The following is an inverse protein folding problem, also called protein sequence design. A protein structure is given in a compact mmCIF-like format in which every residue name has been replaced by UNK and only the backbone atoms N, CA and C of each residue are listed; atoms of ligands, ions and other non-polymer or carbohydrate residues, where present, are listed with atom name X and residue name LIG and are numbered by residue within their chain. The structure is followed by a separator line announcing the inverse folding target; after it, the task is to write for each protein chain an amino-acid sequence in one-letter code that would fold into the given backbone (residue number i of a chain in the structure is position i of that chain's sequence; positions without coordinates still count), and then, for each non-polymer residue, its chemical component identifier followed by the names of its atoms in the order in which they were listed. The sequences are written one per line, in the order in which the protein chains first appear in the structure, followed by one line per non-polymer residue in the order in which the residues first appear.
data_IF_755776852408
#
_entry.id   IF_755776852408
#
_cell.length_a   1.000
_cell.length_b   1.000
_cell.length_c   1.000
_cell.angle_alpha   90.00
_cell.angle_beta   90.00
_cell.angle_gamma   90.00
#
_symmetry.space_group_name_H-M   'P 1'
#
loop_
_entity.id
_entity.type
_entity.pdbx_description
1 polymer ?
#
# COMPACT_ATOMS: atom_id res chain seq x y z
N UNK A 1 34.21 1.23 -23.33
CA UNK A 1 33.24 1.44 -21.94
C UNK A 1 33.25 3.24 -21.51
N UNK A 2 34.49 3.59 -21.19
CA UNK A 2 34.62 5.43 -21.13
C UNK A 2 33.94 6.41 -21.78
N UNK A 3 33.83 5.85 -23.12
CA UNK A 3 33.23 6.89 -23.57
C UNK A 3 31.47 6.71 -23.71
N UNK A 4 30.93 5.46 -23.32
CA UNK A 4 29.60 5.13 -23.00
C UNK A 4 29.07 5.66 -21.75
N UNK A 5 30.12 5.78 -20.34
CA UNK A 5 29.64 5.86 -19.35
C UNK A 5 29.71 7.62 -19.39
N UNK A 6 30.30 8.24 -19.98
CA UNK A 6 30.60 9.76 -20.46
C UNK A 6 29.00 9.84 -20.58
N UNK A 7 28.27 8.80 -22.36
CA UNK A 7 27.49 9.33 -22.83
C UNK A 7 26.25 8.77 -22.11
N UNK A 8 26.24 7.74 -20.80
CA UNK A 8 25.20 7.86 -20.08
C UNK A 8 24.96 8.76 -19.10
N UNK A 9 25.94 9.65 -18.37
CA UNK A 9 26.11 10.60 -17.29
C UNK A 9 25.27 11.74 -17.69
N UNK A 10 26.13 11.77 -19.36
CA UNK A 10 25.26 13.00 -19.99
C UNK A 10 23.84 13.02 -19.99
N UNK A 11 23.44 12.27 -20.60
CA UNK A 11 21.71 11.85 -20.73
C UNK A 11 21.28 11.94 -19.38
N UNK A 12 21.50 11.56 -18.21
CA UNK A 12 21.67 11.46 -16.94
C UNK A 12 21.12 12.90 -16.59
N UNK A 13 22.33 13.45 -16.61
CA UNK A 13 22.58 15.07 -16.14
C UNK A 13 21.46 15.95 -16.98
N UNK A 14 21.30 15.86 -18.43
CA UNK A 14 20.61 16.71 -19.34
C UNK A 14 18.92 16.34 -19.40
N UNK A 15 19.07 14.95 -19.62
CA UNK A 15 17.31 14.30 -20.15
C UNK A 15 16.85 13.50 -18.46
N UNK A 16 17.12 14.18 -17.45
CA UNK A 16 17.27 12.65 -16.46
C UNK A 16 15.97 11.93 -16.80
N UNK A 17 14.57 12.35 -16.60
CA UNK A 17 13.54 11.30 -17.21
C UNK A 17 13.63 10.58 -18.01
N UNK A 18 13.89 11.25 -19.44
CA UNK A 18 13.47 10.08 -20.82
C UNK A 18 15.22 9.00 -20.13
N UNK A 19 15.62 9.39 -19.63
CA UNK A 19 16.98 8.44 -19.26
C UNK A 19 16.76 7.21 -18.95
N UNK A 20 15.85 7.73 -17.33
CA UNK A 20 15.38 7.01 -15.96
C UNK A 20 14.24 6.28 -16.49
N UNK A 21 13.20 6.53 -17.44
CA UNK A 21 12.24 5.92 -18.32
C UNK A 21 12.95 4.60 -19.31
N UNK A 22 14.12 4.91 -19.81
CA UNK A 22 14.48 3.90 -20.70
C UNK A 22 15.51 3.14 -19.81
N UNK A 23 15.57 3.29 -18.82
CA UNK A 23 16.29 2.52 -17.80
C UNK A 23 15.60 1.87 -16.70
N UNK A 24 14.12 1.80 -16.44
CA UNK A 24 13.02 1.23 -15.70
C UNK A 24 12.62 0.47 -16.85
N UNK A 25 12.65 0.54 -18.39
CA UNK A 25 12.07 -0.18 -19.20
C UNK A 25 12.56 -1.16 -19.46
N UNK A 26 14.16 -0.78 -19.64
CA UNK A 26 15.07 -2.25 -20.06
C UNK A 26 15.33 -3.37 -19.10
N UNK A 27 14.68 -2.92 -17.59
CA UNK A 27 14.39 -3.76 -16.48
C UNK A 27 13.12 -4.21 -16.17
N UNK A 28 12.50 -3.64 -16.44
CA UNK A 28 10.39 -3.88 -16.39
C UNK A 28 10.16 -5.64 -16.12
N UNK A 29 11.18 -6.71 -16.51
CA UNK A 29 10.71 -8.06 -16.03
C UNK A 29 11.38 -8.15 -14.93
N UNK A 30 12.14 -7.60 -13.78
CA UNK A 30 12.71 -7.44 -12.57
C UNK A 30 12.07 -6.59 -11.55
N UNK A 31 11.06 -7.05 -10.76
CA UNK A 31 10.69 -5.83 -10.31
C UNK A 31 11.62 -5.43 -8.77
N UNK A 32 12.31 -6.40 -8.53
CA UNK A 32 13.65 -5.71 -7.36
C UNK A 32 14.17 -4.65 -7.82
N UNK A 33 14.52 -4.79 -9.12
CA UNK A 33 15.79 -3.53 -9.60
C UNK A 33 15.03 -2.61 -10.22
N UNK A 34 13.07 -2.86 -10.61
CA UNK A 34 12.33 -1.46 -10.76
C UNK A 34 12.41 -0.80 -9.49
N UNK A 35 12.02 -1.32 -8.26
CA UNK A 35 11.51 -0.75 -7.20
C UNK A 35 13.00 0.02 -6.80
N UNK A 36 13.97 -0.59 -6.59
CA UNK A 36 15.36 0.00 -6.64
C UNK A 36 15.75 1.59 -7.39
N UNK A 37 15.31 1.52 -8.73
CA UNK A 37 15.70 2.16 -9.89
C UNK A 37 14.19 3.40 -9.42
N UNK A 38 12.90 3.19 -9.13
CA UNK A 38 12.09 4.25 -8.77
C UNK A 38 12.57 5.10 -7.35
N UNK A 39 13.03 4.12 -6.25
CA UNK A 39 13.36 5.32 -5.54
C UNK A 39 14.64 5.82 -5.64
N UNK A 40 15.70 5.61 -6.63
CA UNK A 40 16.49 6.56 -7.29
C UNK A 40 16.06 7.52 -8.12
N UNK A 41 14.43 7.47 -8.58
CA UNK A 41 14.05 8.53 -9.85
C UNK A 41 13.43 9.60 -8.66
N UNK A 42 12.80 9.26 -7.63
CA UNK A 42 12.30 9.82 -6.50
C UNK A 42 13.45 10.83 -5.79
N UNK A 43 14.66 10.18 -5.36
CA UNK A 43 15.95 10.61 -4.71
C UNK A 43 16.48 11.10 -5.76
N UNK A 44 16.24 11.52 -7.44
CA UNK A 44 16.68 12.44 -8.14
C UNK A 44 15.99 14.05 -8.46
N UNK A 45 14.48 13.43 -7.89
CA UNK A 45 13.63 14.71 -7.64
C UNK A 45 13.03 14.62 -8.83
N UNK A 46 12.62 13.63 -9.74
CA UNK A 46 11.20 13.10 -10.15
C UNK A 46 10.56 13.01 -9.81
N UNK A 47 9.15 12.83 -10.69
CA UNK A 47 8.33 11.90 -10.00
C UNK A 47 7.54 10.37 -11.09
N UNK A 48 7.26 9.71 -10.77
CA UNK A 48 6.97 8.57 -11.11
C UNK A 48 5.41 8.03 -11.00
N UNK A 49 4.47 8.74 -12.05
CA UNK A 49 3.48 8.69 -11.83
C UNK A 49 2.53 6.97 -11.95
N UNK A 50 1.62 6.75 -11.25
CA UNK A 50 1.09 5.01 -11.34
C UNK A 50 0.71 5.13 -12.96
N UNK A 51 0.42 3.69 -12.60
CA UNK A 51 -0.18 3.15 -14.45
C UNK A 51 -1.40 3.44 -14.19
N UNK A 52 -1.75 4.11 -15.77
CA UNK A 52 -3.21 4.15 -16.00
C UNK A 52 -3.39 3.51 -17.66
N UNK A 53 -4.81 3.21 -17.52
CA UNK A 53 -4.87 2.53 -18.74
C UNK A 53 -5.36 3.54 -19.93
N UNK A 54 -5.65 4.66 -19.61
CA UNK A 54 -5.63 5.97 -20.20
C UNK A 54 -4.21 6.86 -20.97
N UNK A 55 -3.37 6.25 -20.07
CA UNK A 55 -1.84 7.18 -20.32
C UNK A 55 -1.00 5.99 -20.26
N UNK A 56 -0.47 5.28 -19.55
CA UNK A 56 0.57 4.03 -20.05
C UNK A 56 0.39 3.04 -21.25
N UNK A 57 1.89 3.10 -21.11
CA UNK A 57 2.28 1.96 -23.05
C UNK A 57 2.91 0.82 -21.83
N UNK A 58 3.35 -0.22 -22.56
CA UNK A 58 4.29 -1.32 -22.32
C UNK A 58 5.32 -0.84 -21.45
N UNK A 59 6.27 0.21 -22.22
CA UNK A 59 7.63 0.90 -21.38
C UNK A 59 7.19 1.59 -20.52
N UNK A 60 8.02 2.24 -20.11
CA UNK A 60 7.94 3.77 -19.09
C UNK A 60 8.02 4.64 -20.67
N UNK A 61 7.12 5.44 -19.86
CA UNK A 61 7.04 6.55 -20.58
C UNK A 61 7.81 8.13 -20.28
N UNK A 62 7.46 8.58 -20.81
CA UNK A 62 7.94 10.47 -20.00
C UNK A 62 6.36 11.17 -20.60
N UNK A 63 5.47 11.81 -19.50
CA UNK A 63 4.78 12.70 -19.71
C UNK A 63 5.55 14.43 -20.06
N UNK A 64 6.63 14.57 -19.53
CA UNK A 64 7.06 15.94 -19.33
C UNK A 64 8.50 15.52 -18.76
N UNK A 65 9.36 16.97 -19.15
CA UNK A 65 11.13 16.67 -18.50
C UNK A 65 10.59 16.25 -16.75
N UNK A 66 10.13 16.05 -16.18
CA UNK A 66 10.39 15.62 -14.59
C UNK A 66 9.48 14.49 -14.49
N UNK A 67 7.94 14.06 -15.15
CA UNK A 67 7.29 13.04 -14.85
C UNK A 67 7.31 11.53 -15.71
N UNK A 68 7.56 10.89 -15.39
CA UNK A 68 7.63 9.24 -15.67
C UNK A 68 6.57 8.33 -15.77
N UNK A 69 5.52 7.96 -16.60
CA UNK A 69 4.50 7.61 -16.22
C UNK A 69 4.83 5.81 -15.91
N UNK A 70 4.05 5.32 -15.46
CA UNK A 70 4.49 4.01 -15.14
C UNK A 70 4.06 2.95 -16.42
N UNK A 71 4.72 1.47 -17.12
CA UNK A 71 4.31 0.86 -18.38
C UNK A 71 3.87 -0.52 -17.69
N UNK A 72 2.88 -0.51 -18.43
CA UNK A 72 1.96 -1.53 -17.88
C UNK A 72 2.50 -2.75 -17.92
N UNK A 73 3.69 -3.19 -18.88
CA UNK A 73 4.42 -3.81 -18.61
C UNK A 73 5.06 -4.66 -17.41
N UNK A 74 5.38 -3.95 -16.33
CA UNK A 74 5.96 -3.83 -15.36
C UNK A 74 4.97 -4.19 -14.05
N UNK A 75 3.36 -4.52 -15.00
CA UNK A 75 2.62 -4.71 -13.19
C UNK A 75 2.18 -6.74 -13.66
N UNK A 76 3.21 -7.24 -12.55
CA UNK A 76 2.91 -8.54 -12.53
C UNK A 76 1.29 -9.19 -12.71
N UNK A 77 1.27 -10.15 -14.20
CA UNK A 77 0.49 -11.06 -14.55
C UNK A 77 -0.75 -10.30 -15.72
N UNK A 78 0.33 -8.57 -16.02
CA UNK A 78 -0.11 -7.84 -17.14
C UNK A 78 0.94 -8.77 -18.57
N UNK A 79 0.40 -9.24 -19.49
CA UNK A 79 1.45 -9.50 -20.56
C UNK A 79 1.55 -8.42 -21.78
N UNK A 80 2.45 -8.09 -22.36
CA UNK A 80 2.96 -7.65 -23.34
C UNK A 80 1.56 -7.74 -24.36
N UNK A 81 1.31 -8.65 -24.84
CA UNK A 81 0.37 -8.65 -25.74
C UNK A 81 -1.06 -8.20 -25.44
N UNK A 82 -1.42 -8.27 -24.45
CA UNK A 82 -2.88 -7.50 -23.52
C UNK A 82 -2.64 -5.76 -23.76
N UNK A 83 -1.58 -5.34 -23.41
CA UNK A 83 -1.20 -4.21 -22.99
C UNK A 83 -0.97 -3.81 -24.85
N UNK A 84 -0.25 -3.93 -26.07
CA UNK A 84 -0.14 -3.88 -27.22
C UNK A 84 -2.05 -3.63 -27.42
N UNK A 85 -2.71 -4.84 -27.51
CA UNK A 85 -3.66 -4.55 -27.67
C UNK A 85 -5.11 -3.30 -26.97
N UNK A 86 -4.77 -2.99 -25.67
CA UNK A 86 -5.19 -1.93 -24.84
C UNK A 86 -4.60 -0.26 -25.13
N UNK A 87 -3.28 -0.17 -26.08
CA UNK A 87 -2.76 0.97 -26.67
C UNK A 87 -3.25 1.37 -27.29
N UNK A 88 -3.52 -0.08 -28.89
CA UNK A 88 -4.19 0.18 -30.14
C UNK A 88 -5.61 0.62 -30.03
N UNK A 89 -6.14 0.02 -28.87
CA UNK A 89 -7.68 0.04 -29.20
C UNK A 89 -7.62 1.08 -28.75
N UNK A 90 -7.05 2.17 -27.56
CA UNK A 90 -7.41 3.40 -27.37
C UNK A 90 -6.70 4.50 -28.33
N UNK A 91 -6.13 4.17 -29.06
CA UNK A 91 -5.36 5.10 -29.90
C UNK A 91 -6.43 5.05 -31.18
N UNK A 92 -7.20 4.02 -31.15
CA UNK A 92 -8.28 3.97 -32.35
C UNK A 92 -9.35 4.81 -31.99
N UNK A 93 -10.03 4.32 -30.92
CA UNK A 93 -11.00 4.67 -30.40
C UNK A 93 -11.23 5.75 -29.05
N UNK A 94 -10.61 6.57 -28.52
CA UNK A 94 -9.94 6.92 -27.53
C UNK A 94 -9.87 6.31 -26.39
N UNK A 95 -9.87 7.05 -25.02
CA UNK A 95 -10.20 6.91 -23.95
C UNK A 95 -11.17 6.00 -23.33
N UNK A 96 -10.71 4.89 -22.58
CA UNK A 96 -11.64 4.05 -21.70
C UNK A 96 -12.31 5.10 -21.03
N UNK A 97 -13.99 5.28 -20.91
CA UNK A 97 -14.45 6.40 -20.07
C UNK A 97 -14.67 5.26 -18.58
N UNK A 98 -14.96 4.37 -18.86
CA UNK A 98 -15.49 3.52 -17.64
C UNK A 98 -15.07 2.00 -17.31
N UNK A 99 -15.68 0.99 -16.54
CA UNK A 99 -15.18 -0.28 -16.38
C UNK A 99 -15.89 -1.43 -17.87
N UNK A 100 -16.78 -0.75 -18.02
CA UNK A 100 -17.68 -1.74 -18.81
C UNK A 100 -17.75 -1.13 -20.31
N UNK A 101 -16.83 -0.05 -20.40
CA UNK A 101 -16.44 0.67 -21.76
C UNK A 101 -15.33 -0.65 -22.27
N UNK A 102 -14.18 -0.54 -20.75
CA UNK A 102 -12.82 -1.36 -20.90
C UNK A 102 -13.41 -2.93 -21.20
N UNK A 103 -13.98 -3.48 -20.63
CA UNK A 103 -14.36 -4.85 -21.31
C UNK A 103 -15.13 -4.99 -22.41
N UNK A 104 -16.15 -3.80 -23.20
CA UNK A 104 -16.88 -4.26 -23.97
C UNK A 104 -15.60 -3.97 -24.97
N UNK A 105 -14.61 -3.16 -25.09
CA UNK A 105 -13.71 -2.69 -26.30
C UNK A 105 -13.09 -3.82 -26.36
N UNK A 106 -12.53 -4.75 -25.56
CA UNK A 106 -11.42 -5.96 -25.40
C UNK A 106 -11.79 -6.77 -26.33
N UNK A 107 -10.96 -7.33 -26.44
CA UNK A 107 -11.63 -9.03 -27.17
C UNK A 107 -11.65 -10.06 -25.96
N UNK A 108 -12.54 -10.80 -25.68
CA UNK A 108 -12.59 -11.35 -24.40
C UNK A 108 -11.15 -12.50 -24.12
N UNK A 109 -10.49 -13.29 -25.50
CA UNK A 109 -9.08 -13.97 -25.38
C UNK A 109 -8.15 -13.40 -24.96
N UNK A 110 -8.55 -11.64 -25.15
CA UNK A 110 -7.00 -11.07 -24.92
C UNK A 110 -7.06 -10.24 -23.34
N UNK A 111 -8.41 -10.42 -22.51
CA UNK A 111 -8.81 -9.86 -20.99
C UNK A 111 -8.68 -11.57 -20.31
N UNK A 112 -8.14 -12.12 -19.66
CA UNK A 112 -8.16 -13.07 -18.60
C UNK A 112 -8.81 -12.19 -17.16
N UNK A 113 -8.85 -13.02 -16.10
CA UNK A 113 -9.36 -12.72 -14.93
C UNK A 113 -8.07 -12.07 -13.80
N UNK A 114 -6.68 -12.89 -14.03
CA UNK A 114 -5.90 -12.32 -13.46
C UNK A 114 -5.18 -11.10 -13.97
N UNK A 115 -5.61 -10.17 -15.15
CA UNK A 115 -5.11 -9.08 -15.69
C UNK A 115 -5.42 -8.28 -15.34
N UNK A 116 -6.88 -8.25 -15.20
CA UNK A 116 -8.30 -7.60 -14.54
C UNK A 116 -7.82 -6.97 -13.17
N UNK A 117 -8.18 -7.93 -12.68
CA UNK A 117 -7.36 -7.96 -11.34
C UNK A 117 -5.76 -7.46 -11.28
N UNK A 118 -4.93 -7.37 -12.12
CA UNK A 118 -3.76 -7.04 -11.76
C UNK A 118 -3.91 -5.56 -12.06
N UNK A 119 -4.54 -5.02 -12.80
CA UNK A 119 -4.87 -3.36 -13.34
C UNK A 119 -5.43 -3.10 -12.68
N UNK A 120 -6.42 -3.99 -11.63
CA UNK A 120 -7.27 -3.14 -11.05
C UNK A 120 -6.42 -2.43 -9.37
N UNK A 121 -5.39 -3.81 -9.32
CA UNK A 121 -4.72 -3.52 -7.86
C UNK A 121 -3.78 -2.88 -7.86
N UNK A 122 -3.05 -2.39 -8.96
CA UNK A 122 -2.35 -1.67 -9.19
C UNK A 122 -2.62 -0.31 -9.59
N UNK A 123 -4.11 0.24 -9.52
CA UNK A 123 -4.16 1.47 -9.10
C UNK A 123 -4.40 1.88 -11.21
N UNK A 124 -4.75 1.16 -12.12
CA UNK A 124 -4.31 1.66 -13.43
C UNK A 124 -6.09 1.88 -13.89
N UNK A 125 -7.00 1.55 -12.85
CA UNK A 125 -8.18 1.63 -13.29
C UNK A 125 -8.37 2.56 -12.18
N UNK A 126 -7.65 3.46 -11.61
CA UNK A 126 -8.68 4.65 -11.01
C UNK A 126 -8.88 5.75 -11.19
N UNK A 127 -8.40 5.82 -12.52
CA UNK A 127 -9.00 6.73 -13.52
C UNK A 127 -10.68 6.94 -13.59
N UNK A 128 -11.23 5.86 -13.71
CA UNK A 128 -12.78 5.83 -13.33
C UNK A 128 -13.43 6.29 -12.18
N UNK A 129 -12.70 6.76 -11.36
CA UNK A 129 -13.32 7.75 -9.77
C UNK A 129 -13.74 6.84 -9.05
N UNK A 130 -14.06 5.08 -9.42
CA UNK A 130 -14.87 3.88 -8.41
C UNK A 130 -13.52 3.27 -7.84
N UNK A 131 -14.08 3.06 -6.28
CA UNK A 131 -12.79 2.24 -5.77
C UNK A 131 -12.55 0.85 -6.19
N UNK A 132 -11.64 0.65 -5.78
CA UNK A 132 -10.79 -0.33 -6.44
C UNK A 132 -11.98 -1.75 -5.65
N UNK A 133 -12.32 -1.90 -4.65
CA UNK A 133 -12.86 -2.99 -3.99
C UNK A 133 -14.38 -2.89 -5.04
N UNK A 134 -14.74 -2.44 -5.47
CA UNK A 134 -16.01 -2.07 -6.12
C UNK A 134 -15.59 -2.51 -7.81
N UNK A 135 -14.60 -1.73 -7.84
CA UNK A 135 -13.96 -2.84 -9.48
C UNK A 135 -13.90 -4.37 -9.27
N UNK A 136 -13.17 -4.48 -7.95
CA UNK A 136 -13.21 -5.92 -7.87
C UNK A 136 -14.37 -6.83 -7.90
N UNK A 137 -15.64 -6.20 -7.41
CA UNK A 137 -16.55 -6.82 -7.29
C UNK A 137 -17.65 -6.64 -8.56
N UNK A 138 -17.40 -5.72 -9.17
CA UNK A 138 -18.46 -5.67 -10.75
C UNK A 138 -17.76 -6.06 -11.85
N UNK A 139 -16.15 -6.11 -11.79
CA UNK A 139 -15.81 -6.88 -13.22
C UNK A 139 -16.15 -8.33 -13.57
N UNK A 140 -16.80 -8.95 -12.86
CA UNK A 140 -17.17 -10.66 -13.70
C UNK A 140 -18.48 -10.00 -14.37
N UNK A 141 -19.56 -8.76 -13.62
CA UNK A 141 -19.98 -8.92 -14.33
C UNK A 141 -20.49 -7.70 -15.34
N UNK A 142 -19.75 -7.36 -15.81
CA UNK A 142 -19.05 -6.10 -17.00
C UNK A 142 -18.35 -7.02 -17.73
N UNK A 143 -17.58 -8.07 -17.76
CA UNK A 143 -17.17 -8.79 -18.69
C UNK A 143 -17.77 -9.73 -19.25
N UNK A 144 -19.20 -9.80 -18.31
CA UNK A 144 -19.88 -10.67 -19.00
C UNK A 144 -21.12 -10.53 -19.47
N UNK A 145 -21.40 -8.88 -19.48
CA UNK A 145 -22.24 -8.04 -20.75
C UNK A 145 -21.64 -7.69 -21.53
N UNK A 146 -20.30 -7.44 -21.65
CA UNK A 146 -19.66 -7.12 -22.78
C UNK A 146 -19.01 -8.83 -23.53
N UNK A 147 -19.41 -9.95 -23.21
CA UNK A 147 -19.30 -11.47 -23.92
C UNK A 147 -20.59 -11.47 -24.53
N UNK A 148 -21.82 -11.07 -23.50
CA UNK A 148 -23.43 -11.19 -24.58
C UNK A 148 -23.01 -10.14 -25.53
N UNK A 149 -22.41 -8.88 -25.63
CA UNK A 149 -22.61 -8.12 -26.54
C UNK A 149 -21.78 -8.56 -27.73
N UNK A 150 -20.91 -8.99 -27.50
CA UNK A 150 -19.95 -9.74 -28.63
C UNK A 150 -20.18 -10.76 -29.17
N UNK A 151 -21.43 -11.46 -28.36
CA UNK A 151 -22.22 -12.69 -29.35
C UNK A 151 -23.02 -12.73 -29.99
N UNK A 152 -24.01 -11.30 -29.49
CA UNK A 152 -24.92 -10.88 -30.06
C UNK A 152 -24.42 -10.18 -31.93
N UNK A 153 -23.38 -9.19 -31.64
CA UNK A 153 -23.07 -8.86 -32.67
C UNK A 153 -22.69 -9.46 -33.50
N UNK A 154 -21.81 -10.69 -33.59
CA UNK A 154 -21.13 -11.58 -34.20
C UNK A 154 -22.16 -12.80 -34.47
N UNK A 155 -23.37 -12.89 -34.12
CA UNK A 155 -24.25 -14.15 -34.25
C UNK A 155 -25.37 -13.29 -35.47
N UNK A 156 -25.40 -12.25 -35.85
CA UNK A 156 -25.92 -11.35 -36.99
C UNK A 156 -27.39 -11.74 -37.04
N UNK A 157 -27.86 -11.66 -35.59
CA UNK A 157 -29.36 -11.27 -35.32
C UNK A 157 -29.81 -9.77 -35.31
N UNK A 158 -28.95 -9.70 -36.66
CA UNK A 158 -30.56 -9.03 -37.51
C UNK A 158 -31.56 -9.52 -37.93
N UNK A 159 -32.14 -10.15 -36.66
CA UNK A 159 -33.74 -10.71 -36.86
C UNK A 159 -34.83 -10.21 -37.39
N UNK A 160 -36.24 -10.53 -37.23
CA UNK A 160 -37.28 -9.49 -37.38
C UNK A 160 -37.71 -8.83 -36.51
N UNK A 161 -36.96 -8.53 -35.39
CA UNK A 161 -37.00 -7.76 -34.37
C UNK A 161 -35.70 -6.86 -33.98
N UNK A 162 -35.59 -6.71 -35.37
CA UNK A 162 -34.17 -5.36 -35.50
C UNK A 162 -34.98 -4.05 -35.05
N UNK A 163 -36.04 -3.94 -35.40
CA UNK A 163 -37.03 -2.62 -35.29
C UNK A 163 -37.24 -2.44 -34.07
N UNK A 164 -37.16 -3.56 -32.74
CA UNK A 164 -37.14 -3.09 -31.39
C UNK A 164 -35.66 -2.80 -31.42
N UNK A 165 -34.73 -1.54 -31.63
CA UNK A 165 -33.74 -1.10 -31.04
C UNK A 165 -33.66 -1.74 -29.23
N UNK A 166 -33.40 -3.21 -28.84
CA UNK A 166 -33.14 -4.15 -28.10
C UNK A 166 -31.94 -2.75 -27.52
N UNK A 167 -31.86 -1.56 -27.21
CA UNK A 167 -31.07 -0.61 -26.40
C UNK A 167 -30.89 -1.50 -25.06
N UNK A 168 -29.84 -2.81 -25.38
CA UNK A 168 -29.08 -3.20 -24.27
C UNK A 168 -28.36 -1.61 -24.28
N UNK A 169 -29.03 -1.01 -23.27
CA UNK A 169 -28.41 0.09 -22.71
C UNK A 169 -27.38 -0.46 -21.83
N UNK A 170 -26.37 0.73 -22.22
CA UNK A 170 -25.03 0.53 -21.82
C UNK A 170 -25.45 1.03 -20.04
N UNK A 171 -25.98 0.13 -20.10
CA UNK A 171 -25.71 -0.05 -17.91
C UNK A 171 -24.88 -0.29 -17.13
N UNK A 172 -24.11 0.88 -16.90
CA UNK A 172 -23.12 1.08 -15.80
C UNK A 172 -23.86 0.78 -14.40
N UNK A 173 -23.13 -0.08 -14.41
CA UNK A 173 -24.22 -0.52 -12.77
C UNK A 173 -22.78 -1.19 -12.00
N UNK A 174 -22.21 -0.22 -11.40
CA UNK A 174 -21.35 -0.58 -10.28
C UNK A 174 -21.89 -1.06 -8.82
N UNK A 175 -21.23 -2.11 -8.43
CA UNK A 175 -21.74 -3.32 -7.37
C UNK A 175 -20.77 -2.56 -5.81
N UNK A 176 -21.31 -1.13 -5.44
CA UNK A 176 -20.76 -0.93 -4.20
C UNK A 176 -20.17 -1.71 -3.11
N UNK A 177 -19.00 -1.64 -2.44
CA UNK A 177 -17.89 -2.16 -1.59
C UNK A 177 -17.20 -1.19 -0.89
N UNK A 178 -17.54 -1.57 0.14
CA UNK A 178 -16.24 -0.90 1.42
C UNK A 178 -14.96 -0.80 0.69
N UNK A 179 -14.51 0.26 0.69
CA UNK A 179 -12.95 0.20 0.54
C UNK A 179 -11.75 -0.64 0.86
N UNK A 180 -10.86 -0.97 0.20
CA UNK A 180 -9.91 -1.99 1.24
C UNK A 180 -9.10 -0.64 2.31
N UNK A 181 -8.92 -1.66 3.19
CA UNK A 181 -8.40 -1.40 4.52
C UNK A 181 -7.18 -0.68 3.70
N UNK A 182 -6.41 -0.35 4.60
CA UNK A 182 -5.19 0.57 4.33
C UNK A 182 -3.77 -1.24 3.81
N UNK A 183 -3.79 -1.52 4.89
CA UNK A 183 -3.18 -3.27 4.74
C UNK A 183 -3.39 -4.38 3.84
N UNK A 184 -4.58 -4.32 3.16
CA UNK A 184 -5.35 -5.28 1.88
C UNK A 184 -4.27 -4.15 0.77
N UNK A 185 -4.94 -2.79 0.74
CA UNK A 185 -4.31 -2.02 -0.38
C UNK A 185 -2.99 -1.63 -0.81
N UNK A 186 -2.11 -2.26 0.56
CA UNK A 186 -0.52 -1.94 0.19
C UNK A 186 -0.66 -3.63 -0.02
N UNK A 187 -0.67 -4.92 0.14
CA UNK A 187 -0.83 -6.20 -0.19
C UNK A 187 -0.92 -6.68 -1.44
N UNK A 188 -2.51 -6.13 -1.92
CA UNK A 188 -2.68 -6.21 -3.69
C UNK A 188 -1.26 -5.72 -4.20
N UNK A 189 -0.95 -4.31 -3.58
CA UNK A 189 -0.25 -3.37 -4.67
C UNK A 189 1.26 -4.29 -4.82
N UNK A 190 2.04 -4.69 -3.31
CA UNK A 190 3.02 -5.52 -3.49
C UNK A 190 2.42 -6.58 -4.30
N UNK A 191 1.04 -7.41 -4.08
CA UNK A 191 1.63 -8.67 -5.36
C UNK A 191 1.67 -8.17 -6.66
N UNK A 192 1.06 -7.33 -6.94
CA UNK A 192 0.83 -6.89 -8.52
C UNK A 192 2.10 -6.34 -9.09
N UNK A 193 2.91 -5.42 -7.93
CA UNK A 193 3.48 -3.87 -8.41
C UNK A 193 5.02 -5.14 -8.04
N UNK A 194 5.48 -5.64 -6.90
CA UNK A 194 6.78 -6.44 -6.53
C UNK A 194 6.98 -5.74 -4.89
N UNK A 195 6.29 -4.21 -5.35
CA UNK A 195 6.98 -3.32 -3.97
C UNK A 195 5.62 -2.33 -3.77
N UNK A 196 5.78 -1.64 -2.31
CA UNK A 196 5.30 -0.86 -2.25
C UNK A 196 5.46 0.70 -3.12
N UNK A 197 4.50 0.88 -3.69
CA UNK A 197 4.72 2.10 -4.88
C UNK A 197 4.09 3.36 -4.31
N UNK A 198 2.69 3.17 -3.77
CA UNK A 198 1.87 4.83 -3.41
C UNK A 198 2.13 4.70 -1.98
N UNK A 199 2.31 3.77 -1.32
CA UNK A 199 2.47 4.53 0.42
C UNK A 199 3.28 3.01 0.98
N UNK A 200 4.29 3.29 2.28
CA UNK A 200 5.34 2.22 2.78
C UNK A 200 3.92 1.56 4.07
N UNK A 201 4.21 0.25 4.09
CA UNK A 201 3.50 -0.25 5.66
C UNK A 201 4.06 0.45 6.84
N UNK A 202 5.10 1.52 7.06
CA UNK A 202 5.64 2.40 8.18
C UNK A 202 4.30 3.73 8.32
N UNK A 203 3.98 3.63 6.70
CA UNK A 203 3.38 5.06 6.86
C UNK A 203 1.80 4.78 7.29
N UNK A 204 0.96 4.37 7.47
CA UNK A 204 -0.03 3.74 9.03
C UNK A 204 0.42 4.45 10.28
N UNK A 205 1.53 4.11 10.68
CA UNK A 205 1.89 4.95 11.99
C UNK A 205 2.66 6.34 11.64
N UNK A 206 2.62 6.57 11.05
CA UNK A 206 3.54 7.96 10.81
C UNK A 206 2.48 9.31 12.06
N UNK A 207 1.57 9.23 12.18
CA UNK A 207 0.99 9.89 13.40
C UNK A 207 1.42 9.56 14.72
N UNK A 208 1.41 8.16 14.71
CA UNK A 208 1.96 7.88 16.41
C UNK A 208 3.53 7.91 16.22
N UNK A 209 4.15 7.90 15.44
CA UNK A 209 6.08 8.04 15.52
C UNK A 209 6.06 9.27 16.47
N UNK A 210 5.37 10.11 16.52
CA UNK A 210 6.12 10.82 17.51
C UNK A 210 5.39 10.64 19.09
N UNK A 211 5.00 9.92 19.58
CA UNK A 211 4.39 9.50 20.76
C UNK A 211 5.29 7.56 21.08
N UNK A 212 5.69 6.93 19.91
CA UNK A 212 6.47 6.17 19.76
C UNK A 212 7.63 6.22 20.47
N UNK A 213 8.19 7.10 20.10
CA UNK A 213 9.62 7.70 20.67
C UNK A 213 10.41 6.64 19.29
N UNK A 214 10.00 6.06 18.17
CA UNK A 214 10.79 5.19 17.24
C UNK A 214 10.90 5.81 15.71
N UNK A 215 11.72 6.26 15.28
CA UNK A 215 11.32 6.68 13.80
C UNK A 215 12.99 6.27 13.07
N UNK A 216 12.26 5.46 11.94
CA UNK A 216 13.65 5.08 11.33
C UNK A 216 14.71 6.95 10.53
N UNK A 217 15.43 7.09 11.38
CA UNK A 217 16.14 8.69 10.93
C UNK A 217 15.92 8.64 9.44
N UNK A 218 15.30 9.55 8.58
CA UNK A 218 15.65 9.59 7.23
C UNK A 218 16.81 10.56 7.14
N UNK A 219 17.84 10.70 7.96
CA UNK A 219 18.82 11.50 7.81
C UNK A 219 20.18 11.31 9.32
N UNK A 220 19.63 9.71 9.50
CA UNK A 220 20.64 9.82 11.03
C UNK A 220 22.36 9.61 10.30
N UNK A 221 23.14 11.02 10.92
CA UNK A 221 24.26 11.26 11.43
C UNK A 221 24.55 9.94 12.09
N UNK A 222 25.50 8.68 11.82
CA UNK A 222 25.65 7.74 12.91
C UNK A 222 26.72 7.99 13.45
N UNK A 223 26.27 7.26 14.38
CA UNK A 223 27.57 7.54 15.51
C UNK A 223 27.68 6.35 15.86
N UNK A 224 29.17 5.37 16.11
CA UNK A 224 28.85 4.05 16.65
C UNK A 224 28.62 3.88 18.15
N UNK A 225 28.17 2.66 18.28
CA UNK A 225 27.23 2.17 19.05
C UNK A 225 26.15 3.33 20.15
N UNK A 226 25.60 4.42 19.63
CA UNK A 226 24.60 4.58 19.76
C UNK A 226 23.00 4.09 19.71
N UNK A 227 22.33 4.40 20.90
CA UNK A 227 21.43 3.44 21.25
C UNK A 227 20.15 4.00 20.14
N UNK A 228 19.43 3.71 19.79
CA UNK A 228 18.12 3.62 18.84
C UNK A 228 16.73 3.18 18.96
N UNK A 229 16.09 2.98 18.60
CA UNK A 229 14.29 2.51 18.86
C UNK A 229 14.24 2.86 17.39
N UNK A 230 13.58 2.04 16.22
CA UNK A 230 13.34 2.16 15.24
C UNK A 230 12.10 2.10 14.93
N UNK A 231 10.99 2.45 14.29
CA UNK A 231 9.98 1.63 13.96
C UNK A 231 10.46 1.49 12.24
N UNK A 232 10.04 0.10 11.91
CA UNK A 232 10.60 -0.29 10.37
C UNK A 232 9.60 -1.62 10.22
N UNK A 233 9.29 -1.84 8.60
CA UNK A 233 8.96 -2.94 8.20
C UNK A 233 10.09 -3.76 8.09
N UNK A 234 10.23 -5.33 8.55
CA UNK A 234 11.21 -6.41 8.37
C UNK A 234 10.66 -6.97 6.93
N UNK A 235 11.68 -6.42 5.90
CA UNK A 235 11.53 -6.72 4.37
C UNK A 235 12.41 -7.71 3.98
N UNK A 236 13.04 -8.41 4.74
CA UNK A 236 13.96 -10.02 4.66
C UNK A 236 14.31 -10.06 6.16
N UNK A 237 14.29 -11.37 6.25
CA UNK A 237 14.50 -12.00 7.42
C UNK A 237 15.30 -13.72 6.83
N UNK A 238 16.72 -13.28 7.31
CA UNK A 238 18.03 -14.79 6.51
C UNK A 238 18.74 -15.29 8.26
N UNK A 239 18.78 -16.44 8.79
CA UNK A 239 19.36 -17.17 9.50
C UNK A 239 20.38 -17.50 9.21
N UNK A 240 21.35 -17.74 9.66
CA UNK A 240 23.10 -17.92 9.61
C UNK A 240 23.38 -18.38 11.00
N UNK A 241 24.50 -19.41 10.56
CA UNK A 241 25.42 -19.95 11.66
C UNK A 241 26.16 -19.39 11.90
N UNK A 242 26.66 -18.45 13.26
CA UNK A 242 28.02 -18.00 13.37
C UNK A 242 29.47 -18.95 13.34
N UNK A 243 30.74 -18.62 13.16
CA UNK A 243 31.92 -19.61 12.90
C UNK A 243 31.74 -20.51 14.45
N UNK A 244 31.25 -19.85 14.92
CA UNK A 244 31.05 -20.89 16.38
C UNK A 244 30.12 -22.05 16.47
N UNK A 245 29.17 -21.95 15.34
CA UNK A 245 27.79 -22.51 15.11
C UNK A 245 26.64 -22.34 16.24
N UNK A 246 26.77 -20.75 17.11
CA UNK A 246 25.46 -20.25 17.15
C UNK A 246 24.63 -19.76 16.05
N UNK A 247 23.38 -19.80 15.88
CA UNK A 247 22.65 -19.15 15.03
C UNK A 247 22.46 -17.56 15.58
N UNK A 248 22.45 -16.78 14.54
CA UNK A 248 22.12 -15.37 14.25
C UNK A 248 20.85 -15.14 13.25
N UNK A 249 20.45 -14.04 13.13
CA UNK A 249 19.29 -13.64 12.23
C UNK A 249 20.11 -12.21 11.90
N UNK A 250 20.20 -12.28 10.17
CA UNK A 250 20.69 -11.23 9.40
C UNK A 250 18.56 -10.40 9.31
N UNK A 251 18.72 -9.71 9.05
CA UNK A 251 17.19 -8.93 8.78
C UNK A 251 17.61 -7.68 7.85
N UNK A 252 16.53 -6.89 7.02
CA UNK A 252 16.60 -5.80 6.36
C UNK A 252 15.50 -5.12 6.73
N UNK A 253 15.88 -3.89 7.73
CA UNK A 253 14.93 -3.49 8.06
C UNK A 253 14.21 -1.96 7.24
N UNK A 254 13.16 -1.46 6.81
CA UNK A 254 12.92 -0.45 5.73
C UNK A 254 11.66 0.79 6.19
N UNK A 255 11.77 1.72 6.02
CA UNK A 255 10.48 2.84 6.26
C UNK A 255 10.59 3.42 4.55
N UNK A 256 9.73 4.32 4.12
CA UNK A 256 9.31 4.70 2.93
C UNK A 256 10.82 5.16 2.59
N UNK A 257 11.73 6.10 2.88
CA UNK A 257 12.76 6.71 2.81
C UNK A 257 13.97 5.34 3.07
N UNK A 258 14.08 5.21 3.80
CA UNK A 258 14.99 4.14 3.70
C UNK A 258 15.71 2.67 4.20
N UNK A 259 16.96 2.06 3.87
CA UNK A 259 16.81 0.48 3.75
C UNK A 259 18.07 0.18 5.39
N UNK A 260 18.10 0.11 6.01
CA UNK A 260 19.27 -0.47 7.34
C UNK A 260 19.28 -1.61 7.53
N UNK A 261 20.26 -2.28 7.61
CA UNK A 261 20.95 -3.81 7.53
C UNK A 261 20.87 -3.93 8.98
N UNK A 262 19.85 -4.72 10.12
CA UNK A 262 20.23 -4.86 11.21
C UNK A 262 20.55 -6.99 11.75
N UNK A 263 20.91 -6.82 12.29
CA UNK A 263 21.73 -8.03 12.87
C UNK A 263 20.79 -8.58 14.13
N UNK A 264 21.01 -9.63 14.80
CA UNK A 264 20.10 -10.41 15.64
C UNK A 264 21.09 -11.22 16.52
N UNK A 265 21.95 -10.97 17.21
CA UNK A 265 23.16 -12.02 17.63
C UNK A 265 22.10 -13.33 18.67
N UNK A 266 22.80 -14.83 18.65
CA UNK A 266 22.26 -15.60 19.71
C UNK A 266 21.63 -15.18 20.71
N UNK A 267 22.49 -14.73 21.75
CA UNK A 267 22.37 -13.90 23.03
C UNK A 267 20.59 -13.58 23.11
N UNK A 268 20.70 -12.58 21.69
CA UNK A 268 19.08 -12.40 21.92
C UNK A 268 17.76 -12.50 21.17
N UNK A 269 18.34 -13.72 19.62
CA UNK A 269 17.60 -14.25 19.23
C UNK A 269 16.54 -14.98 20.00
N UNK A 270 16.65 -16.16 20.95
CA UNK A 270 16.01 -16.60 21.20
C UNK A 270 14.69 -15.42 22.45
N UNK A 271 15.09 -14.31 22.40
CA UNK A 271 13.78 -13.74 23.40
C UNK A 271 12.98 -12.93 22.30
N UNK A 272 13.30 -12.39 21.05
CA UNK A 272 12.71 -11.96 19.75
C UNK A 272 12.16 -12.44 18.68
N UNK A 273 12.24 -14.29 18.74
CA UNK A 273 12.49 -15.05 17.86
C UNK A 273 10.75 -15.10 17.10
N UNK A 274 9.59 -14.96 18.37
CA UNK A 274 8.39 -14.63 17.76
C UNK A 274 8.05 -13.45 17.13
N UNK A 275 8.84 -12.33 17.24
CA UNK A 275 8.44 -11.32 16.77
C UNK A 275 9.60 -10.84 15.42
N UNK A 276 10.11 -11.86 14.97
CA UNK A 276 10.72 -11.65 13.62
C UNK A 276 10.41 -12.34 12.80
N UNK A 277 9.18 -12.03 12.09
CA UNK A 277 8.33 -12.07 10.95
C UNK A 277 8.57 -10.88 9.70
N UNK A 278 9.00 -11.76 9.02
CA UNK A 278 8.84 -11.16 7.74
C UNK A 278 7.77 -10.72 6.97
N UNK A 279 7.72 -9.32 6.48
CA UNK A 279 6.55 -8.35 6.26
C UNK A 279 5.82 -7.93 7.34
N UNK A 280 6.21 -7.31 8.34
CA UNK A 280 5.55 -7.09 9.79
C UNK A 280 6.60 -5.59 10.00
N UNK A 281 5.40 -4.64 10.40
CA UNK A 281 6.16 -3.71 11.05
C UNK A 281 6.04 -3.97 12.68
N UNK A 282 7.37 -3.34 13.03
CA UNK A 282 7.70 -4.08 14.00
C UNK A 282 8.81 -2.53 14.81
N UNK A 283 9.11 -2.82 16.16
CA UNK A 283 9.99 -1.56 16.68
C UNK A 283 11.08 -2.27 17.21
N UNK A 284 12.43 -1.69 17.03
CA UNK A 284 13.34 -2.14 16.66
C UNK A 284 14.02 -1.37 17.76
N UNK A 285 14.78 -2.04 18.62
CA UNK A 285 15.88 -1.05 19.77
C UNK A 285 16.56 -1.89 19.81
N UNK A 286 18.03 -1.07 19.82
CA UNK A 286 19.43 -1.33 19.66
C UNK A 286 20.98 -0.58 19.44
N UNK A 287 21.86 -0.92 19.35
CA UNK A 287 22.70 -0.06 18.87
C UNK A 287 23.17 -0.11 17.73
N UNK A 288 23.88 1.63 16.80
CA UNK A 288 24.28 1.39 15.48
C UNK A 288 25.58 0.65 15.58
N UNK A 289 26.64 0.51 14.73
CA UNK A 289 27.99 0.34 14.50
C UNK A 289 27.75 -0.35 13.38
N UNK A 290 29.39 -0.24 12.80
CA UNK A 290 29.69 -0.36 12.13
C UNK A 290 29.64 -2.01 11.90
N UNK A 291 29.30 -3.03 10.46
CA UNK A 291 29.99 -4.14 10.63
C UNK A 291 31.51 -4.76 10.01
N UNK A 292 31.68 -5.84 9.50
CA UNK A 292 33.03 -5.94 9.53
C UNK A 292 33.24 -5.54 7.48
N UNK A 293 32.30 -4.78 7.34
CA UNK A 293 32.67 -4.24 5.76
C UNK A 293 32.75 -2.86 6.11
N UNK A 294 32.64 -1.93 7.29
CA UNK A 294 32.51 -0.88 7.27
C UNK A 294 31.45 -0.17 7.19
N UNK A 295 29.99 -1.10 6.79
CA UNK A 295 28.82 -0.88 6.56
C UNK A 295 28.05 -0.39 7.87
N UNK A 296 26.87 0.55 8.09
CA UNK A 296 26.80 0.89 9.22
C UNK A 296 25.45 -0.21 9.40
N UNK A 297 24.95 -0.39 10.39
CA UNK A 297 23.60 -1.55 10.58
C UNK A 297 23.61 -1.57 12.13
N UNK A 298 22.08 -2.04 12.39
CA UNK A 298 21.39 -1.86 14.00
C UNK A 298 21.44 -3.36 14.27
N UNK A 299 22.71 -2.98 15.67
CA UNK A 299 22.81 -4.21 16.21
C UNK A 299 21.46 -4.52 17.37
N UNK A 300 20.72 -5.60 17.10
CA UNK A 300 19.23 -5.37 17.61
C UNK A 300 19.50 -6.02 19.43
N UNK A 301 18.88 -5.43 20.22
CA UNK A 301 18.59 -5.80 21.31
C UNK A 301 17.17 -6.07 22.17
N UNK A 302 16.00 -5.73 21.55
CA UNK A 302 14.97 -6.54 21.31
C UNK A 302 14.31 -5.30 20.34
N UNK A 303 12.97 -7.05 20.20
CA UNK A 303 12.16 -6.66 19.11
C UNK A 303 10.31 -6.25 19.35
N UNK A 304 9.76 -5.39 19.18
CA UNK A 304 8.48 -5.06 19.98
C UNK A 304 7.43 -5.05 18.69
N UNK A 305 6.28 -5.83 18.79
CA UNK A 305 5.79 -5.55 17.90
C UNK A 305 4.49 -4.50 17.81
N UNK A 306 3.99 -3.54 16.82
CA UNK A 306 3.67 -2.47 16.80
C UNK A 306 2.12 -2.25 17.70
N UNK A 307 1.02 -2.84 17.95
CA UNK A 307 0.35 -3.28 18.40
C UNK A 307 0.80 -3.04 20.08
N UNK A 308 1.70 -4.18 20.50
CA UNK A 308 1.97 -4.03 22.01
C UNK A 308 2.53 -2.79 22.22
N UNK A 309 3.15 -2.33 21.44
CA UNK A 309 3.83 -0.82 21.47
C UNK A 309 2.76 0.29 21.98
N UNK A 310 1.91 0.61 21.04
CA UNK A 310 0.42 0.95 21.01
C UNK A 310 -0.06 0.78 22.12
N UNK A 311 -0.56 -0.21 22.77
CA UNK A 311 -0.94 -0.27 23.83
C UNK A 311 -0.08 -0.16 25.24
N UNK A 312 1.64 -0.11 25.02
CA UNK A 312 2.10 0.42 26.34
C UNK A 312 2.28 1.86 26.41
N UNK A 313 2.25 2.67 25.61
CA UNK A 313 2.38 4.35 25.42
C UNK A 313 1.02 4.49 25.35
N UNK A 314 -0.30 4.35 24.78
CA UNK A 314 -1.75 4.93 25.07
C UNK A 314 -1.78 5.09 26.30
N UNK A 315 -2.24 6.50 26.46
CA UNK A 315 -2.71 6.81 27.67
C UNK A 315 -3.98 6.85 28.01
N UNK A 316 -4.92 7.04 26.88
CA UNK A 316 -6.53 6.80 27.00
C UNK A 316 -6.83 6.86 25.56
N UNK A 317 -7.73 5.94 25.44
CA UNK A 317 -8.45 5.60 24.39
C UNK A 317 -9.43 6.36 24.02
N UNK A 318 -9.66 7.81 23.56
CA UNK A 318 -10.69 8.82 23.38
C UNK A 318 -11.54 8.46 22.68
N UNK A 319 -12.98 8.81 22.89
CA UNK A 319 -13.89 8.30 22.18
C UNK A 319 -15.30 10.26 22.03
N UNK A 320 -15.52 10.56 21.46
CA UNK A 320 -16.22 12.07 21.22
C UNK A 320 -17.59 11.42 21.06
N UNK A 321 -18.25 11.68 21.51
CA UNK A 321 -19.85 11.88 21.95
C UNK A 321 -20.69 13.10 22.20
N UNK A 322 -22.16 12.89 21.58
CA UNK A 322 -23.04 14.30 21.87
C UNK A 322 -24.30 13.58 21.96
N UNK A 323 -25.50 14.19 21.83
CA UNK A 323 -26.44 14.07 21.96
C UNK A 323 -27.15 12.93 21.00
N UNK A 324 -26.57 13.04 19.97
CA UNK A 324 -26.90 12.21 18.74
C UNK A 324 -26.55 10.36 19.45
N UNK A 325 -25.76 10.82 19.87
CA UNK A 325 -24.70 8.79 20.24
C UNK A 325 -25.59 8.29 21.37
N UNK A 326 -26.50 9.16 21.60
CA UNK A 326 -27.16 8.66 23.34
C UNK A 326 -28.13 7.35 23.50
N UNK A 327 -28.73 6.88 22.06
CA UNK A 327 -29.33 5.87 21.71
C UNK A 327 -27.99 4.49 21.82
N UNK A 328 -27.28 4.85 21.35
CA UNK A 328 -25.81 4.11 21.26
C UNK A 328 -25.25 3.54 22.41
N UNK A 329 -25.15 4.05 23.46
CA UNK A 329 -24.65 4.29 25.15
C UNK A 329 -23.90 2.93 25.50
N UNK A 330 -25.48 2.04 25.68
CA UNK A 330 -25.69 0.49 25.52
C UNK A 330 -24.84 -0.68 24.74
N UNK A 331 -24.92 -0.28 23.66
CA UNK A 331 -24.25 -1.25 22.57
C UNK A 331 -22.38 -0.50 22.62
N UNK A 332 -22.25 0.73 22.90
CA UNK A 332 -20.91 1.00 23.38
C UNK A 332 -20.39 0.93 24.30
N UNK A 333 -21.32 0.40 25.22
CA UNK A 333 -20.73 -0.18 26.24
C UNK A 333 -20.67 -1.44 26.43
N UNK A 334 -21.35 -2.53 25.91
CA UNK A 334 -21.35 -3.52 25.18
C UNK A 334 -19.84 -3.55 24.65
N UNK A 335 -19.61 -3.33 23.33
CA UNK A 335 -18.19 -3.35 22.84
C UNK A 335 -16.88 -3.22 23.10
N UNK A 336 -16.69 -2.14 24.18
CA UNK A 336 -15.85 -1.77 25.29
C UNK A 336 -15.66 -2.91 25.90
N UNK A 337 -16.37 -3.52 26.37
CA UNK A 337 -16.69 -4.55 27.32
C UNK A 337 -16.11 -5.84 26.91
N UNK A 338 -16.35 -5.94 25.45
CA UNK A 338 -15.69 -7.15 24.63
C UNK A 338 -14.03 -6.72 24.18
N UNK A 339 -13.52 -5.68 24.49
CA UNK A 339 -12.85 -5.44 23.95
C UNK A 339 -11.70 -5.22 24.95
N UNK A 340 -11.29 -6.23 25.90
CA UNK A 340 -10.61 -5.38 27.38
C UNK A 340 -9.12 -5.68 27.01
N UNK A 341 -8.36 -4.76 28.23
CA UNK A 341 -7.29 -4.21 27.88
C UNK A 341 -6.44 -3.30 28.76
N UNK A 342 -5.54 -2.77 28.54
CA UNK A 342 -5.18 -2.26 29.59
C UNK A 342 -4.72 -0.64 29.83
N UNK A 343 -5.81 -0.28 28.46
CA UNK A 343 -5.66 1.79 27.93
C UNK A 343 -7.29 1.97 28.56
N UNK A 344 -6.70 3.20 29.72
CA UNK A 344 -8.27 3.64 29.81
C UNK A 344 -9.36 4.39 29.35
N UNK A 345 -10.76 4.02 28.86
CA UNK A 345 -11.83 5.06 28.30
C UNK A 345 -11.76 6.33 28.63
N UNK A 346 -11.48 7.42 28.00
CA UNK A 346 -11.74 8.49 28.01
C UNK A 346 -12.69 9.15 27.03
N UNK A 347 -13.94 10.02 27.60
CA UNK A 347 -15.40 9.79 26.93
C UNK A 347 -15.20 11.42 26.79
N UNK A 348 -15.09 12.42 25.61
CA UNK A 348 -15.10 14.28 25.62
C UNK A 348 -16.69 13.71 25.02
N UNK A 349 -17.60 14.60 26.20
CA UNK A 349 -19.16 14.23 25.42
C UNK A 349 -19.66 15.91 25.07
N UNK A 350 -19.97 16.47 24.23
CA UNK A 350 -20.03 17.69 23.17
C UNK A 350 -21.39 18.01 23.35
N UNK A 351 -21.39 19.31 23.95
CA UNK A 351 -23.12 20.09 23.73
C UNK A 351 -23.06 21.14 23.08
N UNK A 352 -23.95 22.00 22.56
CA UNK A 352 -24.15 23.22 21.32
C UNK A 352 -22.91 24.29 22.18
N UNK A 353 -22.87 24.52 23.51
CA UNK A 353 -22.32 25.44 23.99
C UNK A 353 -21.08 24.93 25.02
N UNK A 354 -21.30 23.33 25.37
CA UNK A 354 -20.15 23.31 26.48
C UNK A 354 -19.57 21.83 25.93
N UNK A 355 -17.89 21.52 26.53
CA UNK A 355 -17.69 20.71 26.28
C UNK A 355 -16.42 19.64 27.65
N UNK A 356 -16.89 18.28 27.93
CA UNK A 356 -16.88 18.16 29.31
C UNK A 356 -15.86 16.62 28.56
N UNK A 357 -14.89 16.46 29.72
CA UNK A 357 -13.71 14.95 29.09
C UNK A 357 -14.38 14.15 31.15
N UNK A 358 -14.72 13.35 30.96
CA UNK A 358 -14.38 11.98 31.91
C UNK A 358 -13.93 10.79 31.42
N UNK A 359 -12.96 10.84 32.39
CA UNK A 359 -11.72 9.58 32.42
C UNK A 359 -12.70 8.38 33.09
N UNK A 360 -13.01 7.18 32.87
CA UNK A 360 -13.40 6.21 33.98
C UNK A 360 -12.81 5.09 34.03
N UNK A 361 -12.61 4.13 35.40
CA UNK A 361 -12.69 3.02 35.47
C UNK A 361 -12.99 2.00 35.04
N UNK A 362 -14.50 2.29 34.88
CA UNK A 362 -15.21 1.57 34.32
C UNK A 362 -14.75 0.09 33.05
N UNK A 363 -13.77 0.74 32.14
CA UNK A 363 -13.78 0.44 30.70
C UNK A 363 -12.22 0.59 30.71
N UNK A 364 -11.26 -0.28 30.64
CA UNK A 364 -10.18 -0.73 30.21
C UNK A 364 -9.85 -1.83 28.65
N UNK A 365 -9.47 -0.99 27.85
CA UNK A 365 -9.50 -1.51 26.16
C UNK A 365 -8.21 -1.86 25.82
N UNK A 366 -8.08 -2.84 24.84
CA UNK A 366 -6.78 -2.96 24.31
C UNK A 366 -7.12 -2.22 23.18
N UNK A 367 -6.19 -0.98 23.20
CA UNK A 367 -6.69 0.43 21.99
C UNK A 367 -5.90 -0.44 20.30
N UNK A 368 -6.76 -0.93 19.54
CA UNK A 368 -6.18 -1.43 18.09
C UNK A 368 -7.15 -0.83 16.81
N UNK A 369 -6.34 -0.47 15.85
CA UNK A 369 -7.74 -0.50 14.54
C UNK A 369 -8.97 -0.63 15.04
N UNK A 370 -9.47 -2.30 15.03
CA UNK A 370 -10.27 -3.10 14.68
C UNK A 370 -11.52 -2.01 16.05
N UNK A 371 -11.32 -2.15 16.41
CA UNK A 371 -11.80 -0.96 17.82
C UNK A 371 -12.06 -0.06 17.73
N UNK A 372 -11.26 0.78 16.62
CA UNK A 372 -11.58 2.33 16.48
C UNK A 372 -12.61 1.87 14.98
N UNK A 373 -12.12 0.93 14.19
CA UNK A 373 -13.28 0.94 13.12
C UNK A 373 -14.54 0.62 13.97
N UNK A 374 -14.84 -0.30 14.66
CA UNK A 374 -16.07 -0.82 15.49
C UNK A 374 -16.59 0.19 15.94
N UNK A 375 -16.32 0.57 16.63
CA UNK A 375 -16.57 1.99 17.30
C UNK A 375 -17.21 3.74 16.41
N UNK A 376 -16.14 3.76 14.99
CA UNK A 376 -16.39 4.96 14.65
C UNK A 376 -17.90 4.09 13.35
N UNK A 377 -18.05 2.93 12.95
CA UNK A 377 -18.71 2.25 12.37
C UNK A 377 -20.35 1.74 13.21
N UNK A 378 -20.14 2.14 14.69
CA UNK A 378 -21.06 1.91 15.79
C UNK A 378 -22.12 3.14 15.76
N UNK A 379 -21.13 4.02 16.24
CA UNK A 379 -21.16 5.46 16.25
C UNK A 379 -21.62 6.41 14.87
N UNK A 380 -21.41 5.75 13.49
CA UNK A 380 -21.50 6.47 12.35
C UNK A 380 -20.57 7.53 12.21
N UNK A 381 -19.51 7.81 12.88
CA UNK A 381 -19.07 9.20 13.13
C UNK A 381 -17.62 8.68 13.24
N UNK A 382 -16.17 9.36 12.45
CA UNK A 382 -14.65 9.44 12.98
C UNK A 382 -14.71 9.97 14.43
N UNK A 383 -14.81 9.44 15.42
CA UNK A 383 -14.87 10.12 16.81
C UNK A 383 -14.30 9.34 17.85
N UNK A 384 -13.70 8.36 17.67
CA UNK A 384 -12.80 7.33 18.21
C UNK A 384 -11.06 7.56 17.75
N UNK A 385 -10.21 7.48 18.73
CA UNK A 385 -8.96 7.92 18.46
C UNK A 385 -7.98 7.50 20.27
N UNK A 386 -6.53 7.36 19.44
CA UNK A 386 -5.99 6.86 20.58
C UNK A 386 -4.81 8.06 21.24
N UNK A 387 -5.33 8.45 22.58
CA UNK A 387 -4.67 9.14 23.09
C UNK A 387 -3.23 8.70 23.48
N UNK A 388 -2.29 9.00 23.13
CA UNK A 388 -0.72 9.02 23.94
C UNK A 388 -0.33 10.10 24.48
N UNK A 389 -0.96 11.22 24.23
CA UNK A 389 0.12 12.39 25.36
C UNK A 389 -0.96 12.39 26.39
#
# INVERSE_FOLDING_TARGET
YAYISYQTAWLKAHYPAAFMASVLSGMMDDTDRVAFTVKEVQAMGLTVDGPSINESYHQFSIQDEKIITYGLGAIKGVGEALVEVLVAEREANGDYQDLFDFCSRIERRSLNKRAVEALIYSGALDGFGVNRASLIRTYPSAMKQAEQRQNDQSSGQSGLFANEQVHNEYEVHYLPASSFSFRETLQFEKMVMGYYFYNHPTDEYKADLKHISATLPSALVFRNNKEVRVLALISELRYRSTRSGAQMALINVEDSATLLNAVVFSKVLGSVSEALVADTVVVLSGKINKDYRDEWQLVVDKVEGIDMVKEKYARSFEISLNRKHQALFEPLSALLKQNQGQCPVKFRYQVDNAQGNVITRDYFVKPNQQLIEAVDVLLDDHVSQINYV
#
